data_IF_038463367476
#
_entry.id   IF_038463367476
#
_cell.length_a   1.000
_cell.length_b   1.000
_cell.length_c   1.000
_cell.angle_alpha   90.00
_cell.angle_beta   90.00
_cell.angle_gamma   90.00
#
_symmetry.space_group_name_H-M   'P 1'
#
loop_
_entity.id
_entity.type
_entity.pdbx_description
1 polymer ?
#
# COMPACT_ATOMS: atom_id res chain seq x y z
N UNK A 1 42.46 26.32 -1.39
CA UNK A 1 41.87 24.84 -1.18
C UNK A 1 40.53 25.11 -1.52
N UNK A 2 39.59 24.46 -2.02
CA UNK A 2 38.48 23.81 -2.11
C UNK A 2 38.43 22.90 -2.97
N UNK A 3 38.12 21.59 -2.44
CA UNK A 3 37.77 20.74 -3.36
C UNK A 3 35.90 20.28 -3.68
N UNK A 4 35.60 20.83 -4.21
CA UNK A 4 33.85 20.66 -4.54
C UNK A 4 33.53 20.23 -6.18
N UNK A 5 32.88 19.40 -6.27
CA UNK A 5 32.41 19.37 -7.38
C UNK A 5 32.52 18.61 -8.85
N UNK A 6 33.38 17.68 -9.28
CA UNK A 6 33.57 16.49 -10.36
C UNK A 6 32.02 16.80 -10.63
N UNK A 7 32.03 16.97 -12.00
CA UNK A 7 30.32 16.70 -12.67
C UNK A 7 30.80 15.03 -12.73
N UNK A 8 29.65 14.80 -12.28
CA UNK A 8 29.19 13.14 -12.78
C UNK A 8 28.23 13.21 -13.66
N UNK A 9 28.11 13.17 -14.74
CA UNK A 9 27.03 12.38 -15.73
C UNK A 9 25.89 12.03 -15.52
N UNK A 10 24.28 12.47 -15.03
CA UNK A 10 23.20 11.53 -14.49
C UNK A 10 22.78 11.61 -16.55
N UNK A 11 23.12 10.87 -17.06
CA UNK A 11 22.48 10.62 -18.14
C UNK A 11 21.32 9.72 -17.97
N UNK A 12 20.55 9.46 -18.29
CA UNK A 12 19.19 8.13 -18.23
C UNK A 12 18.40 8.26 -17.08
N UNK A 13 17.45 8.92 -16.47
CA UNK A 13 16.50 8.35 -16.24
C UNK A 13 15.34 8.59 -16.62
N UNK A 14 14.61 7.89 -17.35
CA UNK A 14 13.59 7.45 -18.45
C UNK A 14 11.82 8.30 -17.42
N UNK A 15 11.79 9.04 -17.53
CA UNK A 15 10.44 9.69 -16.71
C UNK A 15 8.89 9.40 -17.27
N UNK A 16 8.76 7.92 -18.00
CA UNK A 16 7.18 7.49 -17.47
C UNK A 16 7.31 6.67 -16.97
N UNK A 17 8.20 5.99 -16.10
CA UNK A 17 8.22 5.16 -14.64
C UNK A 17 7.08 6.19 -13.91
N UNK A 18 8.39 6.95 -13.35
CA UNK A 18 7.94 7.91 -11.97
C UNK A 18 5.98 8.12 -12.47
N UNK A 19 6.00 9.10 -13.33
CA UNK A 19 4.51 9.62 -12.89
C UNK A 19 3.73 8.32 -13.69
N UNK A 20 3.97 7.28 -13.92
CA UNK A 20 3.30 6.06 -13.82
C UNK A 20 3.14 5.74 -12.39
N UNK A 21 4.01 5.27 -11.50
CA UNK A 21 4.07 5.51 -10.46
C UNK A 21 3.20 6.25 -9.51
N UNK A 22 3.56 7.78 -9.69
CA UNK A 22 2.49 8.82 -8.76
C UNK A 22 1.21 8.45 -9.10
N UNK A 23 0.23 7.95 -10.28
CA UNK A 23 -0.76 7.91 -10.43
C UNK A 23 -1.40 6.56 -9.57
N UNK A 24 -0.75 5.75 -9.69
CA UNK A 24 -1.07 3.99 -9.30
C UNK A 24 -0.88 4.07 -7.99
N UNK A 25 0.01 4.97 -7.18
CA UNK A 25 0.18 5.28 -5.83
C UNK A 25 -1.34 5.87 -5.19
N UNK A 26 -1.95 7.15 -6.19
CA UNK A 26 -2.86 7.54 -5.65
C UNK A 26 -4.08 6.80 -5.56
N UNK A 27 -4.09 5.90 -6.54
CA UNK A 27 -5.03 5.39 -6.27
C UNK A 27 -5.27 4.00 -5.36
N UNK A 28 -4.71 3.35 -4.72
CA UNK A 28 -4.16 2.84 -3.81
C UNK A 28 -5.05 3.23 -2.24
N UNK A 29 -4.12 4.76 -2.23
CA UNK A 29 -4.94 5.69 -1.12
C UNK A 29 -5.62 6.21 -1.15
N UNK A 30 -6.41 6.45 -2.27
CA UNK A 30 -8.15 6.89 -2.56
C UNK A 30 -8.51 5.36 -2.55
N UNK A 31 -8.60 4.19 -3.08
CA UNK A 31 -9.55 3.40 -2.44
C UNK A 31 -9.21 2.59 -0.85
N UNK A 32 -8.82 2.62 -0.70
CA UNK A 32 -8.48 2.94 0.76
C UNK A 32 -8.94 3.43 2.01
N UNK A 33 -8.67 5.15 1.64
CA UNK A 33 -9.62 6.13 2.23
C UNK A 33 -11.33 6.10 1.97
N UNK A 34 -12.10 5.88 0.48
CA UNK A 34 -13.28 5.02 0.26
C UNK A 34 -13.43 3.93 0.98
N UNK A 35 -12.68 3.51 0.92
CA UNK A 35 -13.10 1.73 2.17
C UNK A 35 -13.33 2.02 3.33
N UNK A 36 -12.33 2.33 4.33
CA UNK A 36 -12.56 2.92 5.40
C UNK A 36 -13.74 4.07 5.56
N UNK A 37 -13.90 5.04 4.91
CA UNK A 37 -15.51 5.93 4.72
C UNK A 37 -16.43 4.97 4.80
N UNK A 38 -17.07 3.64 3.71
CA UNK A 38 -17.80 2.94 3.73
C UNK A 38 -18.08 2.19 4.75
N UNK A 39 -16.74 1.26 5.42
CA UNK A 39 -16.50 1.34 6.66
C UNK A 39 -17.41 1.72 7.84
N UNK A 40 -17.05 2.62 8.02
CA UNK A 40 -17.31 3.65 9.28
C UNK A 40 -18.89 4.06 8.75
N UNK A 41 -19.50 3.91 7.50
CA UNK A 41 -20.68 4.21 7.64
C UNK A 41 -21.78 2.59 7.67
N UNK A 42 -21.11 1.44 7.98
CA UNK A 42 -21.86 0.15 8.03
C UNK A 42 -21.64 -0.51 6.89
N UNK A 43 -21.02 -0.31 5.49
CA UNK A 43 -21.66 -0.25 4.28
C UNK A 43 -20.35 -1.67 4.26
N UNK A 44 -20.51 -2.78 4.65
CA UNK A 44 -19.12 -3.65 4.95
C UNK A 44 -18.82 -4.51 3.52
N UNK A 45 -19.78 -4.22 2.46
CA UNK A 45 -19.70 -5.06 1.36
C UNK A 45 -18.80 -4.59 0.34
N UNK A 46 -19.13 -2.82 0.03
CA UNK A 46 -18.96 -1.92 -0.90
C UNK A 46 -16.85 -1.51 0.20
N UNK A 47 -17.02 -1.30 1.12
CA UNK A 47 -15.81 -1.40 1.71
C UNK A 47 -14.66 -2.62 1.38
N UNK A 48 -15.38 -3.82 1.52
CA UNK A 48 -14.46 -5.28 0.96
C UNK A 48 -13.79 -4.96 -0.45
N UNK A 49 -14.75 -4.62 -1.14
CA UNK A 49 -14.67 -4.20 -2.53
C UNK A 49 -13.34 -3.35 -2.80
N UNK A 50 -13.41 -2.03 -1.98
CA UNK A 50 -12.69 -1.17 -1.73
C UNK A 50 -11.17 -1.75 -1.84
N UNK A 51 -11.03 -2.54 -0.66
CA UNK A 51 -9.94 -2.65 -0.24
C UNK A 51 -9.18 -3.81 -0.85
N UNK A 52 -10.24 -4.67 -1.46
CA UNK A 52 -9.90 -6.07 -2.58
C UNK A 52 -9.16 -4.96 -3.70
N UNK A 53 -9.82 -4.01 -3.94
CA UNK A 53 -9.27 -2.97 -5.60
C UNK A 53 -7.80 -2.97 -5.40
N UNK A 54 -7.86 -2.29 -3.84
CA UNK A 54 -6.50 -1.49 -2.97
C UNK A 54 -5.14 -2.60 -3.31
N UNK A 55 -5.90 -3.64 -2.98
CA UNK A 55 -4.89 -4.64 -3.07
C UNK A 55 -4.50 -5.10 -4.41
N UNK A 56 -5.34 -5.38 -5.33
CA UNK A 56 -4.83 -5.43 -6.78
C UNK A 56 -3.55 -4.91 -7.34
N UNK A 57 -4.03 -3.34 -6.76
CA UNK A 57 -3.14 -2.44 -7.33
C UNK A 57 -1.63 -2.22 -6.72
N UNK A 58 -1.87 -2.81 -4.98
CA UNK A 58 -0.94 -2.97 -4.35
C UNK A 58 0.03 -4.09 -5.05
N UNK A 59 0.18 -4.88 -5.35
CA UNK A 59 0.79 -5.84 -6.42
C UNK A 59 1.82 -5.64 -7.48
N UNK A 60 1.89 -4.43 -7.52
CA UNK A 60 3.13 -4.24 -8.75
C UNK A 60 3.92 -3.33 -7.84
N UNK A 61 3.71 -3.22 -6.01
CA UNK A 61 4.20 -2.77 -5.20
C UNK A 61 5.71 -3.53 -4.58
N UNK A 62 7.14 -2.82 -4.16
CA UNK A 62 8.05 -3.87 -3.52
C UNK A 62 7.07 -4.93 -2.42
N UNK A 63 7.53 -5.67 -1.71
CA UNK A 63 6.57 -6.47 -0.92
C UNK A 63 6.94 -5.90 0.60
N UNK A 64 7.90 -4.68 0.31
CA UNK A 64 8.60 -3.80 1.58
C UNK A 64 7.92 -2.77 1.72
N UNK A 65 6.77 -2.55 0.55
CA UNK A 65 6.45 -0.94 0.95
C UNK A 65 4.79 -0.71 1.85
N UNK A 66 5.70 0.14 2.83
CA UNK A 66 4.61 0.42 3.73
C UNK A 66 3.18 0.58 3.48
N UNK A 67 3.07 0.90 1.86
CA UNK A 67 1.77 0.65 1.50
C UNK A 67 1.11 -0.44 1.08
N UNK A 68 1.74 -1.18 1.32
CA UNK A 68 1.07 -2.61 1.23
C UNK A 68 1.02 -3.43 2.38
N UNK A 69 1.39 -2.96 3.72
CA UNK A 69 0.93 -3.05 5.14
C UNK A 69 -0.14 -2.39 5.65
N UNK A 70 -0.75 -1.42 5.16
CA UNK A 70 -1.58 -0.43 5.22
C UNK A 70 -3.05 -1.60 4.37
N UNK A 71 -2.35 -1.70 3.39
CA UNK A 71 -3.47 -2.54 2.44
C UNK A 71 -4.28 -3.38 2.85
N UNK A 72 -3.08 -4.15 3.69
CA UNK A 72 -2.90 -5.75 4.44
C UNK A 72 -3.94 -5.60 5.96
N UNK A 73 -3.79 -4.18 6.48
CA UNK A 73 -4.20 -3.93 7.89
C UNK A 73 -6.03 -3.71 7.70
N UNK A 74 -6.47 -2.92 6.41
CA UNK A 74 -7.94 -2.80 5.92
C UNK A 74 -8.82 -4.04 5.27
N UNK A 75 -7.56 -4.78 4.89
CA UNK A 75 -8.35 -6.08 4.47
C UNK A 75 -8.69 -7.20 5.50
N UNK A 76 -7.81 -6.73 6.53
CA UNK A 76 -8.07 -7.62 7.80
C UNK A 76 -9.19 -7.32 8.52
N UNK A 77 -9.77 -5.88 8.38
CA UNK A 77 -10.93 -5.41 9.10
C UNK A 77 -11.89 -5.93 8.47
N UNK A 78 -12.16 -6.21 7.28
CA UNK A 78 -13.00 -6.85 6.38
C UNK A 78 -13.28 -7.89 6.57
N UNK A 79 -11.99 -8.75 6.42
CA UNK A 79 -12.51 -10.44 7.19
C UNK A 79 -12.64 -10.52 8.34
N UNK A 80 -12.33 -9.65 9.47
CA UNK A 80 -12.63 -9.45 10.67
C UNK A 80 -14.15 -9.53 11.11
N UNK A 81 -14.97 -8.65 10.17
CA UNK A 81 -16.47 -8.38 10.03
C UNK A 81 -16.90 -9.44 9.78
N UNK A 82 -16.30 -9.94 8.88
CA UNK A 82 -16.85 -11.49 8.18
C UNK A 82 -16.72 -12.82 9.28
N UNK A 83 -16.11 -12.18 10.14
CA UNK A 83 -15.83 -13.56 11.10
C UNK A 83 -14.73 -14.71 10.72
N UNK A 84 -14.19 -14.53 9.76
CA UNK A 84 -13.05 -15.16 9.22
C UNK A 84 -11.71 -14.75 10.02
N UNK A 85 -11.64 -14.56 11.17
CA UNK A 85 -10.42 -14.26 11.99
C UNK A 85 -9.31 -14.51 11.96
N UNK A 86 -8.76 -16.17 11.22
CA UNK A 86 -7.40 -16.78 10.46
C UNK A 86 -7.14 -15.91 9.62
N UNK A 87 -8.00 -15.79 9.00
CA UNK A 87 -7.56 -14.69 7.38
C UNK A 87 -7.16 -13.43 7.85
N UNK A 88 -8.07 -12.83 8.94
CA UNK A 88 -8.02 -11.27 9.44
C UNK A 88 -6.05 -11.12 10.02
N UNK A 89 -6.07 -12.30 10.83
CA UNK A 89 -4.80 -12.87 11.62
C UNK A 89 -3.58 -12.67 10.54
N UNK A 90 -3.55 -13.74 9.75
CA UNK A 90 -2.80 -13.63 8.98
C UNK A 90 -2.23 -12.40 7.69
N UNK A 91 -3.10 -11.44 8.10
CA UNK A 91 -3.05 -10.28 6.87
C UNK A 91 -2.88 -9.17 7.73
N UNK A 92 -2.96 -9.05 9.12
CA UNK A 92 -2.12 -8.55 9.97
C UNK A 92 -0.97 -8.79 10.30
N UNK A 93 -0.50 -10.21 10.67
CA UNK A 93 1.08 -10.61 10.76
C UNK A 93 2.04 -10.43 9.61
N UNK A 94 1.68 -10.30 8.28
CA UNK A 94 1.88 -9.73 7.02
C UNK A 94 1.87 -8.36 7.26
N UNK A 95 0.83 -7.62 7.45
CA UNK A 95 1.16 -5.67 8.22
C UNK A 95 2.41 -5.54 8.87
N UNK A 96 2.35 -6.26 9.83
CA UNK A 96 3.41 -6.01 10.65
C UNK A 96 4.69 -6.36 10.27
N UNK A 97 5.06 -7.68 9.96
CA UNK A 97 6.22 -7.90 9.06
C UNK A 97 6.90 -7.35 8.07
N UNK A 98 5.98 -6.39 7.28
CA UNK A 98 6.48 -5.23 6.19
C UNK A 98 6.84 -4.14 7.10
N UNK A 99 6.07 -3.66 8.35
CA UNK A 99 6.71 -2.39 9.42
C UNK A 99 7.55 -2.76 10.21
N UNK A 100 7.81 -3.93 10.57
CA UNK A 100 9.01 -4.43 11.65
C UNK A 100 10.58 -4.78 10.41
N UNK A 101 10.32 -5.09 9.45
CA UNK A 101 11.38 -5.56 8.65
C UNK A 101 12.16 -4.25 8.19
N UNK A 102 10.82 -3.25 7.49
CA UNK A 102 11.46 -1.83 7.00
C UNK A 102 12.34 -0.68 8.75
N UNK A 103 12.39 -1.54 9.81
CA UNK A 103 12.93 -0.75 10.83
C UNK A 103 13.92 -1.50 11.77
N UNK A 104 15.03 -2.09 10.66
CA UNK A 104 16.19 -3.14 11.08
C UNK A 104 17.19 -2.59 9.92
#
# INVERSE_FOLDING_TARGET
>A
MDLQHRKQKIGVTSAPLAKFHMITENLIDSYVSQGATAFSQGQFQAAGRLFLAAYQKSKSLSKTDPKLAVVYANLSLFYYQQKRYRKAENLLEQALAILTDNNL
#
